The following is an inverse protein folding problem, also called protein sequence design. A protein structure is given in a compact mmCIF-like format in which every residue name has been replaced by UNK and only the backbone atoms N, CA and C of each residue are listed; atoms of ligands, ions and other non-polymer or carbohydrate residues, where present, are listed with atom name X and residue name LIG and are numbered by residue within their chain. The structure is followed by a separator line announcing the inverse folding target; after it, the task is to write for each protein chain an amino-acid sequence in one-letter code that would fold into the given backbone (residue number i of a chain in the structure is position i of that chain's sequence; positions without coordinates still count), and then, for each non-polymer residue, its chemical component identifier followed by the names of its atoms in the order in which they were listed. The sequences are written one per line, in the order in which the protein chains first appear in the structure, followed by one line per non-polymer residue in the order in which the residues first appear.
data_IF_116033113604
#
_entry.id   IF_116033113604
#
_cell.length_a   1.000
_cell.length_b   1.000
_cell.length_c   1.000
_cell.angle_alpha   90.00
_cell.angle_beta   90.00
_cell.angle_gamma   90.00
#
_symmetry.space_group_name_H-M   'P 1'
#
loop_
_entity.id
_entity.type
_entity.pdbx_description
1 polymer ?
#
# COMPACT_ATOMS: atom_id res chain seq x y z
N UNK A 1 -25.27 7.96 2.92
CA UNK A 1 -24.27 7.92 1.87
C UNK A 1 -23.77 6.34 1.42
N UNK A 2 -23.71 6.06 0.54
CA UNK A 2 -23.47 5.11 -0.02
C UNK A 2 -21.82 4.53 -0.26
N UNK A 3 -21.71 3.79 0.60
CA UNK A 3 -20.36 3.19 1.06
C UNK A 3 -20.16 2.44 0.00
N UNK A 4 -18.87 2.44 -0.44
CA UNK A 4 -18.20 2.36 -2.20
C UNK A 4 -17.25 0.88 -1.93
N UNK A 5 -16.71 0.12 -2.39
CA UNK A 5 -15.96 -1.26 -2.20
C UNK A 5 -14.59 -1.01 -3.23
N UNK A 6 -15.16 0.17 -4.86
CA UNK A 6 -14.24 0.09 -5.50
C UNK A 6 -13.03 0.97 -5.01
N UNK A 7 -12.00 0.58 -5.26
CA UNK A 7 -10.67 0.88 -4.80
C UNK A 7 -10.50 2.17 -5.79
N UNK A 8 -10.11 3.47 -4.92
CA UNK A 8 -9.28 4.37 -5.43
C UNK A 8 -7.88 4.67 -5.88
N UNK A 9 -7.82 5.04 -7.26
CA UNK A 9 -6.37 4.92 -7.58
C UNK A 9 -6.08 6.04 -6.59
N UNK A 10 -4.74 6.09 -6.71
CA UNK A 10 -3.60 7.58 -6.05
C UNK A 10 -2.58 7.86 -6.69
N UNK A 11 -2.55 8.58 -7.44
CA UNK A 11 -1.23 8.72 -8.14
C UNK A 11 0.10 9.65 -6.97
N UNK A 12 1.38 8.98 -7.09
CA UNK A 12 2.41 9.42 -6.19
C UNK A 12 3.29 10.19 -7.17
N UNK A 13 3.53 11.47 -6.40
CA UNK A 13 4.53 12.06 -7.23
C UNK A 13 5.81 11.38 -7.03
N UNK A 14 6.84 11.78 -7.86
CA UNK A 14 8.26 11.26 -7.90
C UNK A 14 8.87 11.64 -6.55
N UNK A 15 9.02 12.65 -6.06
CA UNK A 15 9.51 13.26 -4.17
C UNK A 15 8.20 13.45 -3.64
N UNK A 16 7.44 12.92 -3.82
CA UNK A 16 6.19 12.91 -2.68
C UNK A 16 7.03 12.49 -1.44
N UNK A 17 6.78 13.26 -0.16
CA UNK A 17 6.90 13.06 0.76
C UNK A 17 6.32 11.47 1.84
N UNK A 18 6.21 10.62 2.40
CA UNK A 18 5.69 9.83 2.89
C UNK A 18 4.71 10.05 3.91
N UNK A 19 4.45 11.12 4.40
CA UNK A 19 3.74 11.99 4.99
C UNK A 19 2.28 12.27 4.84
N UNK A 20 2.81 13.13 3.25
CA UNK A 20 1.05 13.29 2.25
C UNK A 20 0.60 12.49 1.35
N UNK A 21 1.97 11.13 1.39
CA UNK A 21 1.12 9.79 0.61
C UNK A 21 -0.37 9.18 1.70
N UNK A 22 0.48 9.03 3.02
CA UNK A 22 -0.35 8.75 4.25
C UNK A 22 -1.83 9.33 4.54
N UNK A 23 -1.11 10.70 4.01
CA UNK A 23 -2.77 11.50 4.34
C UNK A 23 -3.93 11.06 3.34
N UNK A 24 -3.13 11.01 2.22
CA UNK A 24 -4.31 10.86 1.23
C UNK A 24 -4.74 9.65 1.51
N UNK A 25 -4.19 8.68 1.71
CA UNK A 25 -5.26 7.09 1.66
C UNK A 25 -5.97 7.52 3.19
N UNK A 26 -5.44 8.12 3.74
CA UNK A 26 -6.48 8.05 5.41
C UNK A 26 -7.75 9.07 5.00
N UNK A 27 -7.69 9.82 3.86
CA UNK A 27 -9.07 10.56 3.38
C UNK A 27 -9.46 10.09 2.18
N UNK A 28 -9.26 8.95 1.93
CA UNK A 28 -9.83 8.40 0.79
C UNK A 28 -11.17 7.72 0.96
N UNK A 29 -12.39 7.81 -0.06
CA UNK A 29 -13.48 7.51 1.07
C UNK A 29 -13.99 6.10 1.11
N UNK A 30 -12.74 4.96 0.44
CA UNK A 30 -12.97 3.71 0.26
C UNK A 30 -11.74 3.11 1.23
N UNK A 31 -12.18 1.83 1.69
CA UNK A 31 -11.06 1.14 2.31
C UNK A 31 -9.79 0.56 1.52
N UNK A 32 -10.03 0.67 0.32
CA UNK A 32 -9.21 -0.10 -0.63
C UNK A 32 -8.65 1.17 -1.51
N UNK A 33 -7.50 1.04 -1.45
CA UNK A 33 -6.60 2.32 -2.41
C UNK A 33 -5.74 1.43 -3.27
N UNK A 34 -5.67 2.34 -4.77
CA UNK A 34 -4.21 1.70 -5.28
C UNK A 34 -3.67 2.40 -5.52
N UNK A 35 -2.11 2.89 -5.08
CA UNK A 35 -1.00 3.80 -5.28
C UNK A 35 -0.49 3.84 -6.60
N UNK A 36 -0.65 4.49 -7.46
CA UNK A 36 0.32 4.77 -8.70
C UNK A 36 1.49 5.02 -8.70
N UNK A 37 2.35 4.45 -8.49
CA UNK A 37 4.01 4.53 -7.78
C UNK A 37 4.85 4.93 -8.92
N UNK A 38 5.48 6.12 -9.71
CA UNK A 38 6.47 6.03 -10.79
C UNK A 38 7.95 5.82 -10.35
N UNK A 39 8.66 4.89 -11.40
CA UNK A 39 9.90 3.80 -10.90
C UNK A 39 10.89 4.30 -10.41
N UNK A 40 10.89 6.09 -10.12
CA UNK A 40 11.95 6.95 -9.76
C UNK A 40 11.39 7.31 -8.43
N UNK A 41 10.09 7.02 -7.89
CA UNK A 41 9.41 7.47 -6.43
C UNK A 41 10.65 7.34 -5.53
N UNK A 42 10.61 8.03 -4.67
CA UNK A 42 11.58 7.90 -3.36
C UNK A 42 10.48 6.86 -2.78
N UNK A 43 9.26 6.91 -2.53
CA UNK A 43 8.73 5.78 -1.48
C UNK A 43 9.16 4.27 -2.31
N UNK A 44 9.02 4.16 -3.32
CA UNK A 44 9.61 2.74 -3.64
C UNK A 44 11.27 2.35 -3.86
N UNK A 45 12.11 3.37 -3.48
CA UNK A 45 13.52 3.20 -3.50
C UNK A 45 13.82 3.04 -1.97
N UNK A 46 13.00 2.79 -1.21
CA UNK A 46 13.24 3.34 0.73
C UNK A 46 12.73 2.14 0.97
N UNK A 47 13.37 0.66 1.77
CA UNK A 47 13.03 -0.30 2.49
C UNK A 47 12.28 0.85 3.67
N UNK A 48 12.76 1.61 4.15
CA UNK A 48 12.11 2.23 6.08
C UNK A 48 10.99 2.91 4.98
N UNK A 49 10.77 3.58 4.15
CA UNK A 49 9.31 4.46 4.02
C UNK A 49 8.40 3.46 3.55
N UNK A 50 8.33 2.07 3.02
CA UNK A 50 7.78 1.01 2.43
C UNK A 50 7.29 0.67 4.31
N UNK A 51 7.97 0.67 5.02
CA UNK A 51 7.96 0.16 6.44
C UNK A 51 7.07 1.09 6.93
N UNK A 52 7.27 2.07 7.37
CA UNK A 52 6.27 3.51 7.30
C UNK A 52 4.97 3.39 6.94
N UNK A 53 4.86 3.18 5.85
CA UNK A 53 3.58 3.13 5.27
C UNK A 53 2.94 1.77 5.90
N UNK A 54 3.45 0.64 5.54
CA UNK A 54 2.83 -0.41 5.90
C UNK A 54 1.96 -0.39 7.72
N UNK A 55 2.94 0.12 8.24
CA UNK A 55 3.02 0.14 9.84
C UNK A 55 1.47 1.29 9.97
N UNK A 56 2.16 2.22 9.50
CA UNK A 56 0.30 3.89 9.90
C UNK A 56 -0.55 3.05 9.33
N UNK A 57 -0.90 1.84 8.37
CA UNK A 57 -1.96 1.37 8.17
C UNK A 57 -2.86 0.26 8.92
N UNK A 58 -2.01 0.05 9.47
CA UNK A 58 -2.25 -1.41 10.89
C UNK A 58 -3.01 -0.86 11.51
N UNK A 59 -3.46 0.48 11.65
CA UNK A 59 -4.10 1.22 12.72
C UNK A 59 -5.44 2.00 11.81
N UNK A 60 -5.62 1.41 10.91
CA UNK A 60 -6.71 1.89 9.85
C UNK A 60 -7.11 0.84 9.48
N UNK A 61 -8.53 0.79 8.92
CA UNK A 61 -9.64 -0.59 8.10
C UNK A 61 -9.01 -0.17 6.70
N UNK A 62 -7.80 0.94 6.15
CA UNK A 62 -7.27 0.63 4.62
C UNK A 62 -6.38 -0.02 4.63
N UNK A 63 -6.52 -0.87 3.20
CA UNK A 63 -5.64 -1.63 2.90
C UNK A 63 -5.46 -1.17 1.16
N UNK A 64 -3.59 -0.39 1.33
CA UNK A 64 -3.22 -0.34 0.23
C UNK A 64 -2.40 -1.28 -0.62
N UNK A 65 -2.60 -1.39 -2.18
CA UNK A 65 -1.77 -2.48 -3.09
C UNK A 65 -0.74 -0.77 -3.86
N UNK A 66 0.10 -1.37 -4.15
CA UNK A 66 1.10 -0.02 -4.88
C UNK A 66 1.02 -0.91 -6.66
N UNK A 67 1.20 0.33 -7.54
CA UNK A 67 1.80 -0.46 -8.97
C UNK A 67 2.74 0.46 -9.52
N UNK A 68 4.09 -0.53 -9.76
CA UNK A 68 4.98 0.77 -9.79
C UNK A 68 5.59 -0.86 -11.37
N UNK A 69 6.43 0.19 -12.52
CA UNK A 69 7.24 -0.89 -13.06
C UNK A 69 8.39 -1.22 -12.58
N UNK A 70 8.88 -1.00 -11.46
CA UNK A 70 10.41 -1.32 -10.93
C UNK A 70 10.11 -2.50 -10.46
N UNK A 71 10.59 -3.21 -10.44
CA UNK A 71 10.75 -4.47 -10.50
C UNK A 71 12.02 -4.77 -9.37
N UNK A 72 12.63 -4.01 -9.00
CA UNK A 72 13.56 -4.17 -8.02
C UNK A 72 12.80 -3.81 -6.59
N UNK A 73 11.52 -3.27 -6.52
CA UNK A 73 10.74 -3.08 -5.58
C UNK A 73 9.86 -3.92 -4.95
N UNK A 74 9.64 -4.84 -5.71
CA UNK A 74 8.71 -5.83 -5.13
C UNK A 74 9.13 -6.97 -4.16
N UNK A 75 10.48 -6.94 -4.13
CA UNK A 75 11.30 -7.54 -2.58
C UNK A 75 11.13 -6.45 -1.41
N UNK A 76 11.25 -5.62 -1.52
CA UNK A 76 11.39 -4.45 -1.22
C UNK A 76 9.93 -4.13 -0.16
N UNK A 77 8.72 -4.12 -0.92
CA UNK A 77 7.23 -4.21 -0.56
C UNK A 77 6.72 -5.70 0.23
N UNK A 78 7.42 -6.70 -0.43
CA UNK A 78 7.20 -7.73 0.11
C UNK A 78 7.67 -7.87 1.74
N UNK A 79 8.96 -7.30 1.85
CA UNK A 79 9.76 -7.47 3.55
C UNK A 79 9.05 -6.69 4.38
N UNK A 80 7.96 -5.72 3.46
CA UNK A 80 7.66 -4.52 4.26
C UNK A 80 5.48 -4.70 4.48
N UNK A 81 5.59 -6.51 4.02
CA UNK A 81 3.93 -6.94 4.41
C UNK A 81 3.39 -5.99 3.22
N UNK A 82 3.50 -5.66 2.02
CA UNK A 82 2.99 -4.71 0.77
C UNK A 82 2.98 -5.53 -0.22
N UNK A 83 1.81 -5.28 -1.21
CA UNK A 83 1.83 -6.05 -2.33
C UNK A 83 2.21 -5.08 -3.42
N UNK A 84 3.30 -5.13 -4.42
CA UNK A 84 3.44 -4.23 -5.45
C UNK A 84 3.17 -4.94 -6.61
N UNK A 85 2.22 -4.62 -7.36
CA UNK A 85 2.19 -5.28 -8.75
C UNK A 85 2.54 -4.23 -9.99
N UNK A 86 2.90 -5.15 -11.01
CA UNK A 86 4.02 -4.00 -11.86
C UNK A 86 2.48 -3.45 -12.83
N UNK A 87 1.27 -3.71 -12.91
CA UNK A 87 0.26 -2.85 -13.66
C UNK A 87 -1.17 -3.53 -12.72
N UNK A 88 -2.25 -2.18 -12.86
CA UNK A 88 -3.45 -2.45 -12.27
C UNK A 88 -4.30 -3.26 -12.70
N UNK A 89 -3.95 -4.15 -14.03
CA UNK A 89 -4.50 -4.83 -14.32
C UNK A 89 -4.05 -6.22 -14.21
N UNK A 90 -3.57 -6.40 -12.86
CA UNK A 90 -2.91 -7.56 -12.65
C UNK A 90 -3.32 -7.91 -10.63
N UNK A 91 -3.78 -6.83 -10.51
CA UNK A 91 -4.34 -6.45 -9.10
C UNK A 91 -6.23 -7.46 -9.18
N UNK A 92 -6.50 -8.76 -8.68
CA UNK A 92 -7.55 -9.15 -8.46
C UNK A 92 -8.19 -9.05 -7.27
N UNK A 93 -8.94 -10.03 -6.79
CA UNK A 93 -9.59 -9.90 -5.01
C UNK A 93 -8.82 -10.75 -4.33
N UNK A 94 -7.86 -11.41 -5.42
CA UNK A 94 -6.79 -12.39 -5.01
C UNK A 94 -5.73 -11.46 -4.14
N UNK A 95 -5.24 -10.61 -4.35
CA UNK A 95 -4.22 -9.78 -4.52
C UNK A 95 -5.16 -8.75 -3.12
N UNK A 96 -6.43 -8.73 -3.14
CA UNK A 96 -6.86 -7.77 -1.96
C UNK A 96 -7.12 -8.75 -1.01
N UNK A 97 -7.43 -10.15 -0.68
CA UNK A 97 -7.27 -11.09 -0.20
C UNK A 97 -5.53 -10.86 0.69
N UNK A 98 -4.88 -11.21 0.12
CA UNK A 98 -3.29 -11.50 0.22
C UNK A 98 -3.03 -10.30 1.34
N UNK A 99 -2.80 -8.98 0.65
CA UNK A 99 -3.38 -7.72 1.61
C UNK A 99 -3.79 -7.44 2.78
N UNK A 100 -4.94 -7.72 2.60
CA UNK A 100 -5.85 -8.08 3.96
C UNK A 100 -4.91 -9.27 5.11
N UNK A 101 -4.47 -10.23 4.64
CA UNK A 101 -3.99 -11.34 5.24
C UNK A 101 -2.47 -10.85 6.07
N UNK A 102 -1.56 -10.31 4.96
CA UNK A 102 -0.22 -9.67 5.65
C UNK A 102 -0.73 -8.79 6.33
N UNK A 103 -1.69 -7.76 6.42
CA UNK A 103 -1.99 -6.72 7.49
C UNK A 103 -2.08 -7.35 8.75
N UNK A 104 -3.18 -8.25 8.63
CA UNK A 104 -3.81 -9.08 10.26
C UNK A 104 -2.45 -10.27 10.62
N UNK A 105 -1.71 -10.21 9.75
CA UNK A 105 -0.47 -10.78 10.41
C UNK A 105 0.51 -10.22 11.08
N UNK A 106 0.63 -8.99 10.09
CA UNK A 106 1.78 -7.97 11.21
C UNK A 106 1.03 -7.01 12.31
N UNK A 107 -0.16 -7.50 12.41
CA UNK A 107 -0.95 -7.11 13.51
C UNK A 107 -0.66 -8.33 14.72
N UNK A 108 -0.67 -9.37 14.34
CA UNK A 108 -0.56 -10.22 15.39
C UNK A 108 0.96 -10.53 15.54
N UNK A 109 1.21 -10.53 14.81
CA UNK A 109 2.97 -10.52 15.58
C UNK A 109 3.15 -9.13 16.61
N UNK A 110 2.51 -7.90 16.16
CA UNK A 110 3.10 -6.90 17.35
C UNK A 110 2.26 -7.19 18.74
N UNK A 111 1.24 -7.46 18.30
CA UNK A 111 0.33 -8.43 19.63
C UNK A 111 0.85 -9.39 20.64
N UNK A 112 1.92 -9.80 20.25
CA UNK A 112 2.47 -11.24 20.76
C UNK A 112 3.74 -10.91 21.61
N UNK A 113 3.68 -9.71 21.75
CA UNK A 113 5.05 -9.28 22.58
C UNK A 113 4.42 -8.92 23.50
#
# INVERSE_FOLDING_TARGET
MTYTNKPLKIFVEPDEEIVFIIEKILNAPTNRVILIVPSTAALISSAVSLKILSRQLLRTPKLAILVSDNEGSFGLGEKAGLIISKRVSEITKESWMASKVNKDKMIEDINRI
#
